data_IF_123334833136
#
_entry.id   IF_123334833136
#
_cell.length_a   1.000
_cell.length_b   1.000
_cell.length_c   1.000
_cell.angle_alpha   90.00
_cell.angle_beta   90.00
_cell.angle_gamma   90.00
#
_symmetry.space_group_name_H-M   'P 1'
#
loop_
_entity.id
_entity.type
_entity.pdbx_description
1 polymer ?
#
# COMPACT_ATOMS: atom_id res chain seq x y z
N UNK A 1 24.77 -1.94 -0.04
CA UNK A 1 23.72 -2.93 -1.44
C UNK A 1 22.33 -2.19 -1.60
N UNK A 2 22.24 -2.26 -2.95
CA UNK A 2 20.87 -1.50 -3.32
C UNK A 2 19.95 -2.49 -3.06
N UNK A 3 18.63 -1.95 -2.52
CA UNK A 3 17.46 -2.44 -1.67
C UNK A 3 16.55 -3.00 -2.96
N UNK A 4 16.12 -4.34 -2.81
CA UNK A 4 15.60 -5.56 -4.12
C UNK A 4 14.14 -5.60 -4.15
N UNK A 5 13.45 -5.45 -4.56
CA UNK A 5 12.00 -6.06 -5.02
C UNK A 5 11.63 -6.99 -6.17
N UNK A 6 10.69 -8.14 -5.43
CA UNK A 6 10.37 -8.87 -6.54
C UNK A 6 8.58 -8.07 -7.15
N UNK A 7 8.16 -8.07 -8.15
CA UNK A 7 7.08 -7.70 -8.36
C UNK A 7 5.98 -7.98 -9.21
N UNK A 8 4.62 -8.28 -8.65
CA UNK A 8 3.81 -9.18 -9.26
C UNK A 8 2.85 -8.61 -10.39
N UNK A 9 2.64 -8.99 -11.26
CA UNK A 9 1.81 -8.29 -12.13
C UNK A 9 0.57 -9.42 -12.94
N UNK A 10 -0.24 -9.33 -13.34
CA UNK A 10 -1.15 -10.28 -14.14
C UNK A 10 -0.39 -10.39 -16.14
N UNK A 11 -1.22 -11.34 -16.29
CA UNK A 11 -1.05 -11.77 -17.09
C UNK A 11 -1.19 -10.57 -18.56
N UNK A 12 -1.54 -9.49 -18.03
CA UNK A 12 -2.30 -7.99 -19.47
C UNK A 12 -1.02 -7.40 -19.41
N UNK A 13 -0.49 -7.15 -17.70
CA UNK A 13 0.55 -5.97 -18.04
C UNK A 13 1.84 -6.84 -17.91
N UNK A 14 1.36 -8.18 -18.04
CA UNK A 14 3.16 -9.13 -18.72
C UNK A 14 2.95 -9.13 -20.02
N UNK A 15 1.98 -8.62 -20.86
CA UNK A 15 2.15 -8.44 -22.55
C UNK A 15 1.78 -10.13 -22.73
N UNK A 16 1.35 -10.98 -22.11
CA UNK A 16 0.93 -12.19 -22.29
C UNK A 16 -0.53 -12.26 -23.17
N UNK A 17 -1.48 -11.39 -22.99
CA UNK A 17 -2.72 -11.40 -23.61
C UNK A 17 -3.57 -10.75 -22.62
N UNK A 18 -5.00 -10.23 -23.20
CA UNK A 18 -5.90 -9.86 -22.34
C UNK A 18 -7.18 -11.20 -21.40
N UNK A 19 -8.18 -10.79 -21.49
CA UNK A 19 -9.11 -11.74 -20.92
C UNK A 19 -9.06 -13.55 -21.10
N UNK A 20 -8.75 -13.48 -22.50
CA UNK A 20 -9.13 -15.02 -22.57
C UNK A 20 -7.42 -15.80 -22.10
N UNK A 21 -6.38 -14.97 -21.52
CA UNK A 21 -5.43 -15.40 -21.19
C UNK A 21 -5.10 -15.37 -19.37
N UNK A 22 -6.09 -15.23 -19.12
CA UNK A 22 -6.85 -15.08 -17.63
C UNK A 22 -6.52 -16.49 -16.84
N UNK A 23 -6.46 -17.69 -17.84
CA UNK A 23 -5.50 -18.99 -16.99
C UNK A 23 -4.21 -19.27 -17.45
N UNK A 24 -3.69 -18.59 -17.66
CA UNK A 24 -2.04 -18.55 -17.74
C UNK A 24 -1.39 -18.59 -16.50
N UNK A 25 -0.53 -19.84 -16.48
CA UNK A 25 0.45 -20.07 -15.28
C UNK A 25 1.72 -19.09 -14.63
N UNK A 26 1.26 -19.63 -13.46
CA UNK A 26 2.44 -19.14 -13.05
C UNK A 26 4.02 -19.01 -13.97
N UNK A 27 4.34 -17.35 -13.98
CA UNK A 27 5.50 -17.21 -14.65
C UNK A 27 6.60 -16.21 -14.28
N UNK A 28 7.80 -16.56 -14.97
CA UNK A 28 8.38 -15.29 -14.71
C UNK A 28 8.91 -13.99 -15.93
N UNK A 29 9.14 -13.05 -15.98
CA UNK A 29 9.51 -12.19 -16.90
C UNK A 29 10.90 -11.59 -17.15
N UNK A 30 11.64 -12.48 -18.10
CA UNK A 30 12.63 -11.68 -18.68
C UNK A 30 13.15 -10.55 -18.78
N UNK A 31 12.44 -9.41 -18.81
CA UNK A 31 12.64 -8.53 -18.72
C UNK A 31 11.44 -7.70 -18.31
N UNK A 32 12.00 -6.47 -17.93
CA UNK A 32 10.48 -5.65 -16.93
C UNK A 32 9.71 -5.17 -17.34
N UNK A 33 8.81 -4.94 -17.91
CA UNK A 33 7.09 -4.29 -18.47
C UNK A 33 5.94 -3.89 -17.17
N UNK A 34 5.77 -2.90 -17.92
CA UNK A 34 4.45 -2.43 -17.18
C UNK A 34 5.33 -1.58 -16.08
N UNK A 35 4.41 -1.98 -15.28
CA UNK A 35 4.21 -1.06 -13.85
C UNK A 35 5.58 -0.88 -13.00
N UNK A 36 6.98 -1.87 -13.27
CA UNK A 36 7.72 -2.40 -12.85
C UNK A 36 8.95 -0.97 -13.33
N UNK A 37 8.93 -0.54 -14.59
CA UNK A 37 9.75 0.45 -14.88
C UNK A 37 9.24 1.62 -14.46
N UNK A 38 8.07 1.87 -14.13
CA UNK A 38 7.48 2.93 -13.26
C UNK A 38 7.93 3.45 -11.98
N UNK A 39 7.97 2.13 -11.50
CA UNK A 39 8.34 2.04 -9.62
C UNK A 39 9.92 2.40 -10.24
N UNK A 40 10.71 1.45 -11.01
CA UNK A 40 12.53 1.96 -10.75
C UNK A 40 12.62 3.63 -10.81
N UNK A 41 11.81 3.89 -12.18
CA UNK A 41 12.34 5.17 -12.38
C UNK A 41 12.31 6.31 -10.85
N UNK A 42 10.76 5.67 -10.28
CA UNK A 42 10.46 6.60 -9.37
C UNK A 42 11.14 6.52 -7.80
N UNK A 43 11.97 5.38 -8.07
CA UNK A 43 13.12 5.36 -6.54
C UNK A 43 14.62 5.61 -6.78
N UNK A 44 15.24 5.78 -8.37
CA UNK A 44 15.70 6.57 -9.01
C UNK A 44 17.33 6.41 -8.01
N UNK A 45 17.15 4.39 -8.38
CA UNK A 45 18.45 3.61 -8.11
C UNK A 45 18.64 2.99 -6.60
N UNK A 46 17.43 3.40 -5.64
CA UNK A 46 17.60 3.47 -4.14
C UNK A 46 17.35 1.82 -4.26
N UNK A 47 16.22 1.57 -5.25
CA UNK A 47 15.47 0.11 -5.16
C UNK A 47 15.60 -0.18 -6.75
N UNK A 48 15.46 -1.87 -6.97
CA UNK A 48 15.75 -1.93 -7.62
C UNK A 48 14.42 -3.47 -7.93
N UNK A 49 13.89 -3.70 -9.20
CA UNK A 49 12.65 -4.91 -9.10
C UNK A 49 14.11 -6.06 -9.74
N UNK A 50 14.37 -6.86 -8.89
CA UNK A 50 15.09 -8.00 -9.32
C UNK A 50 14.26 -9.30 -10.08
N UNK A 51 12.95 -9.24 -9.51
CA UNK A 51 12.52 -10.34 -10.84
C UNK A 51 10.90 -9.99 -10.64
N UNK A 52 10.18 -9.83 -12.05
CA UNK A 52 8.92 -9.93 -12.20
C UNK A 52 8.11 -10.90 -12.53
N UNK A 53 7.56 -11.34 -11.30
CA UNK A 53 5.87 -12.72 -12.20
C UNK A 53 5.22 -12.06 -12.32
N UNK A 54 4.54 -12.92 -12.60
CA UNK A 54 3.10 -12.96 -13.47
C UNK A 54 2.14 -14.03 -13.54
N UNK A 55 0.98 -14.11 -13.14
CA UNK A 55 -0.22 -15.15 -13.53
C UNK A 55 -0.90 -14.78 -13.76
N UNK A 56 -2.30 -15.70 -14.21
CA UNK A 56 -3.17 -15.44 -15.24
C UNK A 56 -4.39 -15.10 -13.57
N UNK A 57 -5.59 -13.93 -13.65
CA UNK A 57 -6.06 -13.49 -12.67
C UNK A 57 -7.09 -14.89 -12.40
N UNK A 58 -7.68 -15.79 -13.35
CA UNK A 58 -8.13 -16.74 -13.13
C UNK A 58 -7.67 -17.60 -12.25
N UNK A 59 -6.12 -17.90 -13.02
CA UNK A 59 -5.43 -19.40 -12.49
C UNK A 59 -4.70 -19.10 -10.97
N UNK A 60 -4.69 -17.95 -10.16
CA UNK A 60 -4.25 -17.53 -9.56
C UNK A 60 -5.41 -17.85 -8.23
N UNK A 61 -6.89 -17.52 -8.70
CA UNK A 61 -8.22 -17.15 -7.90
C UNK A 61 -8.61 -18.43 -7.81
N UNK A 62 -8.27 -19.94 -8.56
CA UNK A 62 -8.73 -21.23 -8.00
C UNK A 62 -7.77 -21.87 -7.39
N UNK A 63 -8.89 -22.32 -6.67
CA UNK A 63 -8.24 -23.01 -4.92
C UNK A 63 -7.11 -23.93 -5.58
N UNK A 64 -7.54 -24.84 -6.54
CA UNK A 64 -6.77 -26.15 -7.14
C UNK A 64 -5.28 -26.00 -7.71
N UNK A 65 -5.04 -24.76 -8.33
CA UNK A 65 -3.88 -23.83 -9.24
C UNK A 65 -2.99 -23.37 -7.51
N UNK A 66 -3.55 -22.62 -6.82
CA UNK A 66 -2.88 -22.09 -5.75
C UNK A 66 -2.34 -22.74 -5.41
N UNK A 67 -1.80 -23.43 -4.91
CA UNK A 67 -0.76 -24.31 -4.63
C UNK A 67 0.49 -23.91 -5.25
N UNK A 68 -0.21 -24.60 -6.20
CA UNK A 68 1.29 -24.37 -7.68
C UNK A 68 1.92 -23.06 -7.84
N UNK A 69 1.17 -22.03 -7.01
CA UNK A 69 1.46 -20.44 -7.70
C UNK A 69 2.18 -20.32 -6.64
N UNK A 70 1.66 -20.78 -4.74
CA UNK A 70 2.35 -20.11 -4.06
C UNK A 70 4.13 -21.39 -3.97
N UNK A 71 3.89 -22.46 -4.00
CA UNK A 71 5.34 -23.06 -4.13
C UNK A 71 6.55 -22.20 -5.27
N UNK A 72 5.87 -21.62 -6.42
CA UNK A 72 6.94 -20.86 -7.59
C UNK A 72 7.37 -20.21 -6.91
N UNK A 73 6.21 -18.89 -6.26
CA UNK A 73 6.38 -17.78 -5.78
C UNK A 73 7.23 -18.21 -4.55
N UNK A 74 7.38 -18.58 -3.66
CA UNK A 74 8.06 -19.29 -2.85
C UNK A 74 9.43 -19.23 -3.06
N UNK A 75 9.41 -20.40 -4.07
CA UNK A 75 10.94 -20.53 -4.60
C UNK A 75 11.47 -19.08 -5.30
N UNK A 76 10.72 -18.34 -5.79
CA UNK A 76 11.58 -17.02 -6.62
C UNK A 76 11.74 -16.10 -5.42
N UNK A 77 11.08 -15.91 -3.82
CA UNK A 77 11.43 -15.15 -2.92
C UNK A 77 12.43 -15.36 -2.11
N UNK A 78 12.54 -16.69 -2.30
CA UNK A 78 13.71 -17.68 -1.22
C UNK A 78 15.36 -17.52 -2.12
N UNK A 79 15.25 -17.99 -3.28
CA UNK A 79 16.24 -17.29 -4.66
C UNK A 79 16.56 -16.04 -4.90
N UNK A 80 15.92 -14.76 -4.74
CA UNK A 80 16.05 -13.41 -4.57
C UNK A 80 16.15 -12.34 -3.48
N UNK A 81 15.12 -13.34 -2.38
CA UNK A 81 15.43 -12.46 -0.90
C UNK A 81 15.23 -11.24 -1.12
N UNK A 82 14.11 -10.90 -1.80
CA UNK A 82 13.82 -9.52 -1.95
C UNK A 82 13.14 -8.82 -0.34
N UNK A 83 13.57 -7.37 -0.36
CA UNK A 83 13.53 -6.65 1.06
C UNK A 83 12.42 -6.21 0.83
N UNK A 84 11.32 -6.16 -0.34
CA UNK A 84 9.51 -5.99 -0.41
C UNK A 84 9.31 -7.09 -1.66
N UNK A 85 7.74 -7.20 -1.42
CA UNK A 85 7.39 -7.84 -2.46
C UNK A 85 5.86 -6.80 -2.37
N UNK A 86 5.78 -6.45 -3.98
CA UNK A 86 4.94 -5.59 -4.56
C UNK A 86 4.21 -6.63 -5.53
N UNK A 87 2.49 -6.03 -5.27
CA UNK A 87 1.34 -6.54 -6.25
C UNK A 87 0.64 -5.45 -6.84
N UNK A 88 0.43 -5.31 -8.25
CA UNK A 88 -0.48 -4.66 -8.71
C UNK A 88 0.64 -3.34 -9.22
N UNK A 89 -0.34 -2.19 -9.48
CA UNK A 89 -1.58 -2.28 -9.54
C UNK A 89 -2.47 -2.27 -10.04
N UNK A 90 -4.03 -3.04 -9.42
CA UNK A 90 -5.05 -3.54 -9.66
C UNK A 90 -6.03 -2.55 -10.06
N UNK A 91 -6.02 -1.28 -9.64
CA UNK A 91 -7.27 -0.52 -9.97
C UNK A 91 -8.34 -1.02 -9.28
N UNK A 92 -9.48 -0.64 -10.15
CA UNK A 92 -10.67 -1.15 -10.08
C UNK A 92 -10.96 -2.72 -10.98
N UNK A 93 -10.20 -3.64 -11.21
CA UNK A 93 -10.24 -4.87 -12.11
C UNK A 93 -9.95 -5.56 -11.09
N UNK A 94 -11.53 -6.28 -10.39
CA UNK A 94 -12.08 -7.19 -9.27
C UNK A 94 -10.84 -8.33 -8.76
N UNK A 95 -11.12 -9.28 -10.06
CA UNK A 95 -9.94 -10.53 -9.88
C UNK A 95 -8.57 -10.38 -9.57
N UNK A 96 -8.53 -8.92 -10.63
CA UNK A 96 -6.43 -9.38 -10.43
C UNK A 96 -6.39 -8.06 -9.14
N UNK A 97 -7.22 -7.61 -8.78
CA UNK A 97 -7.02 -7.20 -7.17
C UNK A 97 -7.31 -8.38 -6.07
N UNK A 98 -8.06 -9.18 -6.31
CA UNK A 98 -8.08 -10.51 -5.15
C UNK A 98 -6.73 -11.01 -5.05
N UNK A 99 -6.41 -11.36 -6.86
CA UNK A 99 -4.88 -12.08 -6.89
C UNK A 99 -3.94 -11.14 -6.34
N UNK A 100 -3.39 -10.04 -6.32
CA UNK A 100 -2.71 -9.25 -5.89
C UNK A 100 -3.03 -8.88 -4.19
N UNK A 101 -4.10 -9.19 -3.69
CA UNK A 101 -3.82 -9.11 -2.32
C UNK A 101 -3.33 -10.45 -1.82
N UNK A 102 -4.13 -11.52 -2.41
CA UNK A 102 -3.96 -12.93 -2.07
C UNK A 102 -2.35 -13.37 -2.00
N UNK A 103 -2.25 -12.75 -2.81
CA UNK A 103 -0.37 -13.16 -2.56
C UNK A 103 0.47 -12.47 -2.08
N UNK A 104 0.44 -11.49 -2.34
CA UNK A 104 0.45 -10.46 -0.79
C UNK A 104 0.20 -10.62 0.38
N UNK A 105 -1.00 -11.40 0.83
CA UNK A 105 -0.88 -12.05 2.19
C UNK A 105 -0.38 -12.63 2.31
N UNK A 106 0.20 -14.30 1.47
CA UNK A 106 0.68 -15.05 1.56
C UNK A 106 2.36 -15.00 1.69
N UNK A 107 2.18 -13.61 0.77
CA UNK A 107 4.15 -13.58 1.10
C UNK A 107 4.49 -12.77 2.47
N UNK A 108 3.29 -11.99 3.17
CA UNK A 108 3.60 -11.68 4.19
C UNK A 108 3.50 -12.39 5.75
N UNK A 109 2.29 -12.82 5.66
CA UNK A 109 1.91 -14.28 6.40
C UNK A 109 2.81 -15.43 6.36
N UNK A 110 3.07 -15.99 5.42
CA UNK A 110 3.62 -17.20 5.36
C UNK A 110 5.28 -16.92 5.01
N UNK A 111 6.17 -16.09 3.97
CA UNK A 111 6.91 -16.04 3.53
C UNK A 111 7.85 -15.00 4.98
N UNK A 112 7.22 -14.21 5.14
CA UNK A 112 7.71 -13.16 6.41
C UNK A 112 8.58 -12.09 5.65
N UNK A 113 8.05 -11.56 4.19
CA UNK A 113 8.32 -10.81 3.87
C UNK A 113 7.52 -9.93 3.68
N UNK A 114 7.51 -8.56 3.77
CA UNK A 114 6.96 -7.19 4.02
C UNK A 114 6.21 -6.98 2.20
N UNK A 115 5.18 -7.17 2.51
CA UNK A 115 4.23 -6.67 0.79
C UNK A 115 3.27 -5.99 1.04
N UNK A 116 2.89 -4.80 0.12
CA UNK A 116 2.33 -4.00 -0.29
C UNK A 116 1.64 -4.07 -1.97
N UNK A 117 0.35 -3.47 -1.83
CA UNK A 117 -0.37 -3.94 -2.79
C UNK A 117 -1.43 -2.65 -3.38
N UNK A 118 -1.99 -1.80 -4.45
CA UNK A 118 -2.63 -0.82 -4.65
C UNK A 118 -3.78 -1.18 -5.70
N UNK A 119 -4.73 -0.98 -5.34
CA UNK A 119 -6.26 -0.78 -5.60
C UNK A 119 -6.77 0.79 -5.64
N UNK A 120 -8.18 0.22 -6.49
CA UNK A 120 -9.75 1.37 -6.21
C UNK A 120 -10.25 0.83 -4.97
N UNK A 121 -10.25 2.05 -4.02
CA UNK A 121 -11.47 1.49 -3.15
C UNK A 121 -12.81 0.89 -2.78
N UNK A 122 -12.95 0.92 -3.87
CA UNK A 122 -14.73 -0.26 -4.11
C UNK A 122 -14.15 -1.46 -4.47
N UNK A 123 -12.53 -1.62 -5.27
CA UNK A 123 -11.97 -3.09 -5.18
C UNK A 123 -12.80 -4.17 -4.69
N UNK A 124 -13.03 -5.36 -4.57
CA UNK A 124 -13.71 -6.24 -3.73
C UNK A 124 -12.41 -6.65 -2.49
N UNK A 125 -11.17 -7.00 -3.40
CA UNK A 125 -10.44 -7.57 -2.53
C UNK A 125 -10.36 -7.11 -1.03
N UNK A 126 -10.71 -5.35 -1.07
CA UNK A 126 -10.40 -4.80 -0.32
C UNK A 126 -11.10 -5.75 1.32
N UNK A 127 -12.36 -5.57 0.98
CA UNK A 127 -13.43 -6.22 1.93
C UNK A 127 -12.63 -7.69 2.79
N UNK A 128 -12.40 -8.11 1.79
CA UNK A 128 -11.18 -9.79 2.00
C UNK A 128 -9.61 -9.41 2.54
N UNK A 129 -9.26 -8.58 2.29
CA UNK A 129 -7.80 -8.39 2.43
C UNK A 129 -6.88 -7.61 3.20
N UNK A 130 -8.01 -6.29 3.62
CA UNK A 130 -7.54 -4.99 4.16
C UNK A 130 -6.89 -5.58 5.38
N UNK A 131 -7.48 -6.03 6.15
CA UNK A 131 -6.68 -6.20 7.56
C UNK A 131 -5.42 -6.97 7.78
N UNK A 132 -4.75 -7.66 6.98
CA UNK A 132 -3.68 -8.25 6.54
C UNK A 132 -2.62 -7.81 5.28
N UNK A 133 -3.21 -6.14 4.93
CA UNK A 133 -2.21 -6.13 3.83
C UNK A 133 -2.00 -4.38 3.58
N UNK A 134 -0.86 -4.12 3.72
CA UNK A 134 -0.37 -3.26 3.05
C UNK A 134 -1.51 -2.22 1.52
N UNK A 135 -2.21 -1.92 1.50
CA UNK A 135 -3.10 -1.68 0.21
C UNK A 135 -3.09 -0.10 0.10
N UNK A 136 -2.27 0.71 -0.82
CA UNK A 136 -2.12 2.13 -1.26
C UNK A 136 -3.88 2.07 -2.01
N UNK A 137 -4.41 3.47 -2.20
CA UNK A 137 -5.73 3.40 -2.89
C UNK A 137 -5.10 4.34 -4.32
N UNK A 138 -5.70 3.33 -5.38
CA UNK A 138 -5.44 3.80 -6.67
C UNK A 138 -6.05 4.60 -7.33
N UNK A 139 -5.76 5.43 -8.56
CA UNK A 139 -7.17 5.52 -9.36
C UNK A 139 -8.06 4.43 -10.03
N UNK A 140 -9.25 4.53 -10.55
CA UNK A 140 -10.28 3.83 -10.77
C UNK A 140 -9.73 3.11 -11.92
N UNK A 141 -8.99 3.76 -12.72
CA UNK A 141 -8.45 3.05 -14.34
C UNK A 141 -7.01 3.33 -13.88
N UNK A 142 -6.26 2.60 -15.62
CA UNK A 142 -5.22 2.35 -15.28
C UNK A 142 -4.45 3.92 -16.45
N UNK A 143 -5.32 4.58 -16.90
CA UNK A 143 -5.47 6.34 -17.20
C UNK A 143 -4.49 6.99 -16.10
N UNK A 144 -4.53 6.94 -14.55
CA UNK A 144 -4.33 7.39 -13.64
C UNK A 144 -3.18 6.88 -12.97
N UNK A 145 -2.15 5.42 -13.93
CA UNK A 145 -1.07 5.13 -13.41
C UNK A 145 0.04 6.27 -12.96
N UNK A 146 0.23 6.90 -13.44
CA UNK A 146 1.13 7.99 -13.15
C UNK A 146 0.92 8.85 -11.53
N UNK A 147 -0.61 9.15 -11.33
CA UNK A 147 -0.70 9.26 -9.87
C UNK A 147 -0.69 8.58 -8.85
N UNK A 148 -0.83 7.10 -9.34
CA UNK A 148 -0.93 5.87 -8.45
C UNK A 148 -0.02 5.53 -7.80
N UNK A 149 1.35 5.38 -8.54
CA UNK A 149 2.74 4.94 -8.85
C UNK A 149 3.32 5.47 -7.36
N UNK A 150 3.08 7.03 -7.75
CA UNK A 150 4.06 7.59 -6.71
C UNK A 150 4.20 7.20 -4.95
N UNK A 151 2.60 7.21 -4.69
CA UNK A 151 2.56 6.62 -3.30
C UNK A 151 2.67 5.01 -2.84
N UNK A 152 2.35 4.31 -3.99
CA UNK A 152 2.95 3.13 -3.88
C UNK A 152 4.73 2.96 -3.81
N UNK A 153 5.15 3.41 -4.23
CA UNK A 153 6.69 3.49 -4.93
C UNK A 153 7.30 3.93 -3.24
N UNK A 154 6.25 5.15 -2.88
CA UNK A 154 6.89 5.57 -1.03
C UNK A 154 6.61 4.40 -0.26
N UNK A 155 5.59 3.51 -0.27
CA UNK A 155 5.48 2.80 0.97
C UNK A 155 6.31 1.73 0.74
N UNK A 156 6.65 1.15 -0.52
CA UNK A 156 7.14 -0.27 -1.01
C UNK A 156 8.53 0.23 -0.32
N UNK A 157 9.21 1.55 -0.42
CA UNK A 157 10.81 1.98 -0.01
C UNK A 157 10.94 1.91 1.15
N UNK A 158 9.79 2.36 2.52
CA UNK A 158 9.76 2.32 3.32
C UNK A 158 9.75 1.23 4.63
N UNK A 159 8.77 0.34 3.43
CA UNK A 159 8.82 -1.30 3.92
C UNK A 159 10.03 -1.58 3.61
N UNK A 160 10.63 -1.99 2.41
CA UNK A 160 11.92 -2.52 2.45
C UNK A 160 12.82 -1.88 2.81
N UNK A 161 13.11 -0.42 3.41
CA UNK A 161 13.86 -0.38 4.56
C UNK A 161 13.74 -0.79 6.08
N UNK A 162 12.44 -1.04 5.91
CA UNK A 162 12.12 -1.46 7.46
C UNK A 162 11.83 -0.84 8.44
N UNK A 163 11.86 0.61 7.73
CA UNK A 163 11.26 1.76 8.79
C UNK A 163 9.85 1.31 9.09
N UNK A 164 9.43 1.91 10.38
CA UNK A 164 8.41 2.16 11.22
C UNK A 164 7.20 3.26 10.54
N UNK A 165 6.61 1.89 10.04
CA UNK A 165 5.26 2.47 9.48
C UNK A 165 4.06 3.05 10.34
N UNK A 166 3.54 4.44 9.77
CA UNK A 166 2.55 5.34 10.41
C UNK A 166 1.56 4.92 10.49
N UNK A 167 0.43 5.43 11.16
CA UNK A 167 -0.89 5.42 10.47
C UNK A 167 -1.58 5.54 8.95
N UNK A 168 -2.45 5.18 8.80
CA UNK A 168 -2.80 5.05 7.30
C UNK A 168 -2.70 6.79 6.86
N UNK A 169 -3.67 7.29 7.46
CA UNK A 169 -3.74 8.63 7.28
C UNK A 169 -2.26 9.65 7.08
N UNK A 170 -1.10 9.35 7.98
CA UNK A 170 -0.03 9.80 7.09
C UNK A 170 1.12 9.33 6.13
N UNK A 171 0.31 7.61 6.07
CA UNK A 171 1.35 7.02 5.40
C UNK A 171 0.33 6.55 3.97
N UNK A 172 -0.47 7.19 3.96
CA UNK A 172 -1.34 6.76 2.97
C UNK A 172 -2.06 5.71 2.16
N UNK A 173 -2.01 4.37 3.37
CA UNK A 173 -3.08 3.25 3.00
C UNK A 173 -4.28 3.41 3.67
N UNK A 174 -4.86 2.09 3.09
CA UNK A 174 -5.80 2.15 3.22
C UNK A 174 -5.92 1.76 4.66
N UNK A 175 -6.83 1.84 5.72
CA UNK A 175 -7.04 1.60 7.41
C UNK A 175 -7.38 0.14 7.48
N UNK A 176 -6.41 -0.62 7.55
CA UNK A 176 -6.60 -2.08 8.27
C UNK A 176 -7.36 -2.46 9.26
N UNK A 177 -8.48 -1.73 9.98
CA UNK A 177 -9.05 -1.73 11.13
C UNK A 177 -8.47 -2.23 12.39
N UNK A 178 -6.98 -2.56 12.53
CA UNK A 178 -6.04 -2.38 13.57
C UNK A 178 -6.58 -0.91 14.03
N UNK A 179 -6.50 -1.07 15.64
CA UNK A 179 -6.71 -0.01 16.27
C UNK A 179 -5.66 -0.31 17.81
N UNK A 180 -4.77 1.05 18.28
CA UNK A 180 -4.02 0.70 18.72
C UNK A 180 -4.08 2.46 19.67
N UNK A 181 -3.69 2.37 20.96
CA UNK A 181 -3.65 3.43 21.86
C UNK A 181 -1.95 4.32 21.56
N UNK A 182 -2.24 5.39 20.93
CA UNK A 182 -0.81 6.07 20.84
C UNK A 182 -1.24 7.20 21.76
N UNK A 183 -0.12 7.50 23.07
CA UNK A 183 -0.12 8.00 24.02
C UNK A 183 1.04 9.54 23.62
N UNK A 184 0.30 10.82 24.18
CA UNK A 184 1.52 11.63 23.78
C UNK A 184 2.52 11.47 25.12
N UNK A 185 3.50 12.37 25.20
CA UNK A 185 4.60 12.75 25.86
C UNK A 185 4.01 12.95 27.14
N UNK A 186 3.48 14.12 26.92
CA UNK A 186 2.84 14.92 28.44
C UNK A 186 1.11 14.52 28.31
N UNK A 187 0.97 14.42 29.61
CA UNK A 187 -0.30 14.30 29.88
C UNK A 187 -0.93 15.59 29.87
N UNK A 188 -2.64 15.48 29.44
CA UNK A 188 -3.89 16.74 29.10
C UNK A 188 -3.39 17.39 30.56
N UNK A 189 -3.16 17.18 32.05
CA UNK A 189 -3.03 18.19 32.66
C UNK A 189 -1.96 18.72 32.20
N UNK A 190 -1.05 18.31 32.10
CA UNK A 190 0.30 19.18 31.73
C UNK A 190 0.49 20.08 30.47
N UNK A 191 -0.32 19.74 29.51
CA UNK A 191 -0.71 20.44 27.80
C UNK A 191 -1.47 21.64 28.74
N UNK A 192 -2.23 21.41 29.16
CA UNK A 192 -3.58 22.40 29.82
C UNK A 192 -2.79 23.49 30.80
N UNK A 193 -1.77 23.07 31.30
CA UNK A 193 -0.89 24.28 32.52
C UNK A 193 -0.07 24.70 31.26
N UNK A 194 0.56 24.27 30.28
CA UNK A 194 1.51 24.82 29.45
C UNK A 194 0.90 25.70 28.15
N UNK A 195 -0.40 25.37 28.26
CA UNK A 195 -1.34 26.56 27.35
C UNK A 195 -1.94 27.67 28.15
N UNK A 196 -2.17 27.41 29.41
CA UNK A 196 -2.21 28.64 30.57
C UNK A 196 -0.86 29.38 30.92
N UNK A 197 0.18 28.64 31.06
CA UNK A 197 1.33 29.42 31.06
C UNK A 197 1.97 30.44 30.06
N UNK A 198 1.99 29.94 28.54
CA UNK A 198 2.09 30.89 27.30
C UNK A 198 1.06 31.38 27.08
N UNK A 199 0.00 31.97 27.68
CA UNK A 199 -1.31 32.37 27.48
C UNK A 199 -1.43 33.61 28.62
N UNK A 200 -0.63 33.56 30.08
CA UNK A 200 -0.17 34.39 30.62
C UNK A 200 0.68 35.20 30.43
N UNK A 201 2.11 34.76 29.36
CA UNK A 201 2.96 35.18 29.42
C UNK A 201 2.89 35.89 27.64
N UNK A 202 1.84 35.99 27.15
CA UNK A 202 1.61 36.51 25.94
C UNK A 202 2.23 35.51 24.68
N UNK A 203 2.51 34.24 25.23
CA UNK A 203 3.19 33.13 24.26
C UNK A 203 2.42 32.53 23.43
N UNK A 204 3.01 32.70 21.79
CA UNK A 204 1.92 31.60 21.21
C UNK A 204 1.69 30.31 21.13
N UNK A 205 0.50 30.08 21.40
CA UNK A 205 0.11 28.40 21.45
C UNK A 205 -0.77 27.96 20.29
N UNK A 206 -0.68 26.89 20.36
CA UNK A 206 -1.82 25.96 19.66
C UNK A 206 -3.08 24.76 20.16
N UNK A 207 -4.42 25.29 19.90
CA UNK A 207 -5.06 24.35 20.62
C UNK A 207 -5.16 23.17 20.01
N UNK A 208 -5.05 21.59 20.86
CA UNK A 208 -5.68 20.45 19.73
C UNK A 208 -6.59 20.11 19.29
N UNK A 209 -7.55 21.19 20.11
CA UNK A 209 -9.09 21.14 18.88
C UNK A 209 -9.12 22.84 18.40
N UNK A 210 -9.53 22.43 17.08
CA UNK A 210 -9.49 23.77 16.61
C UNK A 210 -10.79 24.57 17.04
N UNK A 211 -10.55 25.79 16.79
CA UNK A 211 -11.75 26.71 17.51
C UNK A 211 -12.49 26.82 16.59
N UNK A 212 -13.96 26.37 16.36
CA UNK A 212 -14.74 26.98 15.74
C UNK A 212 -14.80 28.77 15.60
N UNK A 213 -14.84 29.49 14.53
CA UNK A 213 -15.44 30.60 14.63
C UNK A 213 -16.70 30.74 14.13
N UNK A 214 -17.49 31.31 15.53
CA UNK A 214 -18.71 31.46 15.63
C UNK A 214 -19.28 33.29 15.18
N UNK A 215 -20.72 32.79 14.85
CA UNK A 215 -20.87 34.13 14.14
C UNK A 215 -21.68 35.22 15.45
N UNK A 216 -21.09 35.96 16.15
CA UNK A 216 -21.78 37.11 16.57
C UNK A 216 -22.79 37.54 16.28
N UNK A 217 -23.92 37.48 17.11
CA UNK A 217 -25.16 37.99 16.57
C UNK A 217 -25.02 39.11 17.89
N UNK A 218 -25.43 40.38 17.43
CA UNK A 218 -25.50 41.27 18.16
C UNK A 218 -26.94 41.52 18.63
N UNK A 219 -27.41 41.40 20.20
CA UNK A 219 -28.59 41.64 20.85
C UNK A 219 -29.48 42.67 19.90
N UNK A 220 -30.78 42.26 19.92
CA UNK A 220 -31.52 43.08 19.37
C UNK A 220 -32.06 44.27 19.98
N UNK A 221 -31.89 45.17 18.99
CA UNK A 221 -31.91 46.64 19.64
C UNK A 221 -33.44 46.84 20.05
N UNK A 222 -33.71 47.64 21.39
CA UNK A 222 -35.00 47.53 22.44
C UNK A 222 -35.84 48.69 21.60
#
# INVERSE_FOLDING_TARGET
MSLKAVHYINQFYAGIGGETMADTGFGILEEKKGPALGLEQLWNGEMTISKVVYCGDNYVNTDENYGEVKEKLAKVIREEKPDVFIAGPAFNAGRYGVACAKVCDYVRSELGVPSVTCMWHENPAIDMYVENNYIVPSTETAVGMRKTLPALAKLALKLARKEKIGTAHAEGYLPTGHRYNEYSDKSGAERVVDMLVARLYNKKFETEVPLRSFEVIPPAAK
#
